data_IF_606293845702
#
_entry.id   IF_606293845702
#
_cell.length_a   1.000
_cell.length_b   1.000
_cell.length_c   1.000
_cell.angle_alpha   90.00
_cell.angle_beta   90.00
_cell.angle_gamma   90.00
#
_symmetry.space_group_name_H-M   'P 1'
#
loop_
_entity.id
_entity.type
_entity.pdbx_description
1 polymer ?
#
# COMPACT_ATOMS: atom_id res chain seq x y z
N UNK A 1 5.51 -4.18 -21.67
CA UNK A 1 6.33 -5.08 -20.60
C UNK A 1 5.16 -6.02 -19.73
N UNK A 2 5.62 -7.33 -19.84
CA UNK A 2 3.86 -8.13 -20.16
C UNK A 2 4.67 -9.08 -18.06
N UNK A 3 4.99 -8.31 -17.40
CA UNK A 3 5.47 -8.41 -15.71
C UNK A 3 4.62 -7.69 -14.80
N UNK A 4 4.28 -7.91 -13.55
CA UNK A 4 3.89 -7.12 -12.95
C UNK A 4 4.85 -5.57 -12.48
N UNK A 5 4.18 -4.81 -13.08
CA UNK A 5 4.99 -3.70 -11.97
C UNK A 5 4.82 -3.24 -10.89
N UNK A 6 6.16 -3.24 -9.98
CA UNK A 6 6.24 -2.76 -8.24
C UNK A 6 6.84 -1.45 -8.43
N UNK A 7 5.88 -0.88 -7.40
CA UNK A 7 6.56 0.41 -7.02
C UNK A 7 7.40 0.47 -5.74
N UNK A 8 8.33 0.47 -5.22
CA UNK A 8 9.15 0.53 -4.19
C UNK A 8 9.35 1.23 -3.44
N UNK A 9 8.71 2.25 -3.15
CA UNK A 9 8.60 3.15 -2.19
C UNK A 9 6.40 3.64 -1.65
N UNK A 10 6.28 4.01 -0.59
CA UNK A 10 5.28 4.38 -0.64
C UNK A 10 5.07 6.29 -1.17
N UNK A 11 3.88 6.13 -2.16
CA UNK A 11 3.59 7.73 -3.01
C UNK A 11 3.26 8.63 -1.50
N UNK A 12 3.47 9.87 -2.07
CA UNK A 12 2.50 11.17 -1.63
C UNK A 12 1.03 10.50 -2.04
N UNK A 13 -0.15 11.25 -1.10
CA UNK A 13 -1.47 10.98 -0.90
C UNK A 13 -1.85 11.30 -2.37
N UNK A 14 -1.37 12.75 -2.69
CA UNK A 14 -1.77 13.41 -4.00
C UNK A 14 -1.64 12.46 -5.52
N UNK A 15 -0.55 11.11 -5.31
CA UNK A 15 -0.17 10.55 -6.70
C UNK A 15 -0.92 9.10 -6.58
N UNK A 16 -1.73 9.02 -5.46
CA UNK A 16 -1.85 7.78 -4.95
C UNK A 16 -3.37 7.32 -6.49
N UNK A 17 -3.95 8.11 -6.98
CA UNK A 17 -4.36 7.98 -8.52
C UNK A 17 -3.66 6.83 -9.40
N UNK A 18 -2.82 8.30 -9.66
CA UNK A 18 -1.38 7.84 -10.55
C UNK A 18 -0.95 6.07 -10.34
N UNK A 19 -0.90 6.04 -9.11
CA UNK A 19 0.14 4.86 -8.94
C UNK A 19 -0.68 3.46 -9.22
N UNK A 20 -2.06 3.61 -8.81
CA UNK A 20 -3.33 2.47 -8.87
C UNK A 20 -3.71 2.44 -10.48
N UNK A 21 -3.69 3.53 -11.10
CA UNK A 21 -3.72 3.50 -12.98
C UNK A 21 -2.55 2.75 -13.46
N UNK A 22 -1.28 2.72 -12.55
CA UNK A 22 -0.12 2.70 -13.93
C UNK A 22 1.28 1.64 -13.25
N UNK A 23 0.62 0.93 -11.83
CA UNK A 23 1.85 0.17 -11.21
C UNK A 23 0.45 -1.31 -10.54
N UNK A 24 1.23 -2.45 -10.74
CA UNK A 24 0.35 -3.61 -10.36
C UNK A 24 0.47 -3.68 -8.63
N UNK A 25 1.32 -3.16 -8.15
CA UNK A 25 1.73 -3.64 -6.80
C UNK A 25 2.68 -2.16 -5.92
N UNK A 26 2.33 -2.08 -5.20
CA UNK A 26 3.08 -0.52 -3.68
C UNK A 26 3.18 -1.03 -2.96
N UNK A 27 4.37 -0.81 -2.44
CA UNK A 27 4.66 -1.28 -0.85
C UNK A 27 4.60 0.11 0.03
N UNK A 28 3.96 -0.32 1.17
CA UNK A 28 3.15 0.64 2.05
C UNK A 28 3.50 0.45 3.54
N UNK A 29 3.39 1.44 4.32
CA UNK A 29 3.35 1.09 5.48
C UNK A 29 2.32 2.41 6.46
N UNK A 30 1.51 3.20 5.54
CA UNK A 30 0.60 4.02 6.49
C UNK A 30 -0.92 3.41 6.07
N UNK A 31 -2.02 3.37 6.59
CA UNK A 31 -3.36 2.90 6.91
C UNK A 31 -3.88 4.21 6.12
N UNK A 32 -3.40 5.48 5.95
CA UNK A 32 -4.56 6.31 5.60
C UNK A 32 -4.19 5.75 3.73
N UNK A 33 -2.75 5.92 3.79
CA UNK A 33 -2.15 5.71 2.22
C UNK A 33 -3.63 4.31 1.57
N UNK A 34 -3.11 3.15 2.46
CA UNK A 34 -4.07 2.02 1.78
C UNK A 34 -5.46 2.31 1.85
N UNK A 35 -5.81 2.98 2.88
CA UNK A 35 -7.42 3.36 2.46
C UNK A 35 -7.68 4.18 1.28
N UNK A 36 -7.24 4.45 1.53
CA UNK A 36 -7.27 5.55 -0.56
C UNK A 36 -7.04 5.06 -1.69
N UNK A 37 -6.10 4.01 -1.46
CA UNK A 37 -5.81 3.27 -2.46
C UNK A 37 -7.03 2.09 -2.77
N UNK A 38 -7.48 1.64 -1.98
CA UNK A 38 -8.75 0.16 -1.60
C UNK A 38 -9.99 1.46 -2.49
N UNK A 39 -10.00 2.44 -2.04
CA UNK A 39 -11.28 3.67 -2.45
C UNK A 39 -10.73 3.82 -3.69
N UNK A 40 -9.53 4.34 -4.55
CA UNK A 40 -9.37 4.40 -5.75
C UNK A 40 -9.44 3.09 -6.70
N UNK A 41 -9.54 2.05 -6.11
CA UNK A 41 -9.20 0.89 -6.75
C UNK A 41 -10.11 0.48 -6.83
N UNK A 42 -11.46 0.38 -6.26
CA UNK A 42 -12.65 0.12 -6.30
C UNK A 42 -13.70 1.03 -7.32
N UNK A 43 -13.51 2.47 -6.93
CA UNK A 43 -14.17 3.28 -8.17
C UNK A 43 -13.32 2.95 -9.43
N UNK A 44 -12.03 1.96 -9.79
CA UNK A 44 -11.44 2.10 -10.66
C UNK A 44 -11.74 0.62 -11.27
N UNK A 45 -12.48 -0.18 -10.79
CA UNK A 45 -13.10 -1.89 -11.02
C UNK A 45 -11.94 -2.13 -10.99
N UNK A 46 -11.01 -2.23 -10.08
CA UNK A 46 -9.05 -2.78 -10.32
C UNK A 46 -9.04 -3.70 -8.94
N UNK A 47 -8.58 -4.17 -8.98
CA UNK A 47 -7.28 -4.61 -7.51
C UNK A 47 -5.91 -4.35 -7.87
N UNK A 48 -5.63 -3.49 -6.69
CA UNK A 48 -4.48 -2.93 -6.70
C UNK A 48 -3.86 -3.78 -5.33
N UNK A 49 -2.75 -4.34 -5.52
CA UNK A 49 -1.77 -5.46 -4.58
C UNK A 49 -0.79 -4.33 -3.99
N UNK A 50 -1.10 -4.30 -2.26
CA UNK A 50 -0.04 -4.02 -1.72
C UNK A 50 1.12 -4.71 -0.70
N UNK A 51 2.20 -4.31 -0.39
CA UNK A 51 2.66 -4.86 0.11
C UNK A 51 3.19 -4.63 1.37
N UNK A 52 2.84 -4.89 2.55
CA UNK A 52 2.75 -3.90 4.20
C UNK A 52 4.48 -4.31 4.55
N UNK A 53 4.94 -2.88 4.88
CA UNK A 53 6.89 -2.92 5.13
C UNK A 53 6.46 -3.35 6.85
N UNK A 54 7.47 -3.97 6.92
CA UNK A 54 7.67 -3.97 8.40
C UNK A 54 8.97 -3.98 8.79
N UNK A 55 9.31 -2.35 9.81
CA UNK A 55 10.79 -2.30 10.01
C UNK A 55 11.01 -3.11 11.38
N UNK A 56 12.47 -3.37 11.03
CA UNK A 56 13.23 -4.54 11.74
C UNK A 56 13.64 -4.03 12.55
N UNK A 57 14.59 -2.36 12.67
CA UNK A 57 14.86 -1.61 13.71
C UNK A 57 15.95 -0.79 13.09
N UNK A 58 15.88 -0.96 11.98
CA UNK A 58 16.86 0.36 11.01
C UNK A 58 16.42 1.81 11.06
N UNK A 59 14.78 1.98 11.38
CA UNK A 59 14.21 3.35 11.24
C UNK A 59 13.66 3.74 9.60
N UNK A 60 13.86 2.73 9.31
CA UNK A 60 13.61 3.54 8.01
C UNK A 60 11.89 3.94 7.12
N UNK A 61 11.47 2.86 6.89
CA UNK A 61 10.00 2.86 6.45
C UNK A 61 9.74 1.38 6.98
N UNK A 62 8.43 1.47 7.09
CA UNK A 62 7.39 0.34 7.92
C UNK A 62 7.01 0.13 9.11
N UNK A 63 5.94 -0.73 9.61
CA UNK A 63 5.17 -0.25 10.75
C UNK A 63 5.79 -1.14 11.64
N UNK A 64 5.96 -0.90 13.41
CA UNK A 64 6.05 -2.08 14.35
C UNK A 64 6.39 -3.40 14.02
N UNK A 65 6.77 -4.30 14.28
CA UNK A 65 6.43 -5.91 14.57
C UNK A 65 5.03 -6.32 15.25
N UNK A 66 5.22 -5.60 16.21
CA UNK A 66 4.47 -5.55 17.32
C UNK A 66 2.81 -4.96 16.75
N UNK A 67 2.84 -4.02 15.65
CA UNK A 67 1.61 -3.29 15.13
C UNK A 67 1.31 -4.06 14.21
N UNK A 68 2.34 -5.21 13.85
CA UNK A 68 1.52 -6.44 12.07
C UNK A 68 0.00 -6.64 12.66
N UNK A 69 -0.32 -7.50 13.32
CA UNK A 69 -1.57 -8.12 13.73
C UNK A 69 -2.96 -7.04 13.39
N UNK A 70 -2.49 -5.76 14.47
CA UNK A 70 -4.03 -4.67 14.39
C UNK A 70 -4.07 -4.01 13.42
N UNK A 71 -2.61 -3.89 12.61
CA UNK A 71 -2.94 -3.11 11.13
C UNK A 71 -3.30 -3.91 9.95
N UNK A 72 -2.91 -5.21 10.38
CA UNK A 72 -3.51 -6.20 9.03
C UNK A 72 -5.21 -5.82 9.66
N UNK A 73 -5.58 -6.22 10.85
CA UNK A 73 -6.83 -5.84 10.81
C UNK A 73 -7.89 -5.33 10.52
N UNK A 74 -7.32 -4.08 10.20
CA UNK A 74 -7.55 -2.44 10.14
C UNK A 74 -8.13 -2.74 8.39
N UNK A 75 -6.76 -2.98 8.04
CA UNK A 75 -6.39 -2.90 6.64
C UNK A 75 -7.81 -4.18 6.02
N UNK A 76 -8.05 -5.21 6.34
CA UNK A 76 -9.32 -6.18 6.25
C UNK A 76 -10.60 -5.30 6.35
N UNK A 77 -11.05 -4.40 6.70
CA UNK A 77 -11.96 -3.51 7.04
C UNK A 77 -12.06 -2.39 5.59
N UNK A 78 -10.98 -2.61 4.82
CA UNK A 78 -10.94 -1.34 3.94
C UNK A 78 -11.60 -2.10 2.14
#
# INVERSE_FOLDING_TARGET
>A
INAPIMLLRSPPMARVEEVVRTVDISLQSELATIREISRIAERMGRVHDIMLMIDLGDLREGIWPNDLIPTVEQILQF
#
